data_IF_440684759411
#
_entry.id   IF_440684759411
#
_cell.length_a   1.000
_cell.length_b   1.000
_cell.length_c   1.000
_cell.angle_alpha   90.00
_cell.angle_beta   90.00
_cell.angle_gamma   90.00
#
_symmetry.space_group_name_H-M   'P 1'
#
loop_
_entity.id
_entity.type
_entity.pdbx_description
1 polymer ?
#
# COMPACT_ATOMS: atom_id res chain seq x y z
N UNK A 1 39.06 -21.31 19.79
CA UNK A 1 39.20 -21.43 17.98
C UNK A 1 38.81 -20.13 17.54
N UNK A 2 39.74 -18.75 16.90
CA UNK A 2 39.37 -17.65 16.17
C UNK A 2 38.83 -18.35 15.04
N UNK A 3 38.23 -17.00 14.25
CA UNK A 3 37.76 -16.86 12.60
C UNK A 3 36.41 -16.51 12.67
N UNK A 4 35.87 -15.97 11.70
CA UNK A 4 36.11 -14.40 10.98
C UNK A 4 35.67 -13.21 11.05
N UNK A 5 36.34 -12.41 10.46
CA UNK A 5 35.93 -10.92 10.15
C UNK A 5 35.83 -11.02 8.98
N UNK A 6 34.46 -10.07 8.65
CA UNK A 6 34.95 -9.16 7.27
C UNK A 6 33.25 -8.33 7.63
N UNK A 7 33.00 -6.96 7.98
CA UNK A 7 33.36 -6.01 7.06
C UNK A 7 32.37 -5.62 5.86
N UNK A 8 31.38 -4.78 6.04
CA UNK A 8 30.46 -4.29 5.10
C UNK A 8 29.75 -2.87 4.93
N UNK A 9 30.61 -1.59 4.99
CA UNK A 9 30.38 -0.84 5.34
C UNK A 9 29.77 0.11 4.44
N UNK A 10 28.80 0.35 4.20
CA UNK A 10 28.11 0.46 2.61
C UNK A 10 28.26 2.10 2.75
N UNK A 11 29.15 3.00 2.67
CA UNK A 11 28.30 4.58 3.03
C UNK A 11 28.03 5.16 1.12
N UNK A 12 27.50 5.58 0.35
CA UNK A 12 26.55 6.37 -0.95
C UNK A 12 26.85 7.68 -0.38
N UNK A 13 27.16 8.53 -0.76
CA UNK A 13 27.44 10.22 -1.06
C UNK A 13 26.24 10.32 -2.13
N UNK A 14 25.23 11.08 -2.03
CA UNK A 14 24.79 12.06 -3.04
C UNK A 14 24.33 13.36 -2.46
N UNK A 15 25.11 14.19 -2.40
CA UNK A 15 25.12 15.55 -2.72
C UNK A 15 24.65 15.74 -3.71
N UNK A 16 23.81 16.55 -3.74
CA UNK A 16 22.94 17.76 -4.60
C UNK A 16 22.73 19.29 -4.35
N UNK A 17 23.11 19.81 -4.43
CA UNK A 17 22.83 21.22 -4.06
C UNK A 17 22.57 21.81 -5.03
N UNK A 18 21.17 22.46 -5.43
CA UNK A 18 21.11 22.98 -6.34
C UNK A 18 19.94 24.16 -5.98
N UNK A 19 21.01 25.43 -5.57
CA UNK A 19 20.51 26.80 -5.51
C UNK A 19 19.59 27.52 -6.43
N UNK A 20 18.67 27.56 -6.83
CA UNK A 20 17.53 28.66 -7.87
C UNK A 20 16.62 29.71 -6.69
N UNK A 21 16.62 30.26 -6.24
CA UNK A 21 17.29 31.76 -6.75
C UNK A 21 16.19 33.11 -7.36
N UNK A 22 15.08 33.09 -6.25
CA UNK A 22 14.41 34.20 -6.37
C UNK A 22 14.42 34.99 -7.61
N UNK A 23 13.97 35.57 -8.55
CA UNK A 23 13.30 37.09 -9.14
C UNK A 23 12.48 37.05 -10.31
N UNK A 24 11.37 37.58 -10.50
CA UNK A 24 11.67 38.79 -10.75
C UNK A 24 10.86 38.63 -12.09
N UNK A 25 9.69 39.13 -12.21
CA UNK A 25 9.11 39.32 -13.84
C UNK A 25 9.54 40.06 -14.69
N UNK A 26 8.89 39.69 -16.02
CA UNK A 26 8.66 41.51 -16.81
C UNK A 26 8.43 40.52 -18.29
N UNK A 27 6.82 40.62 -18.19
CA UNK A 27 6.66 40.83 -19.75
C UNK A 27 7.70 41.81 -20.85
N UNK A 28 7.65 41.24 -21.67
CA UNK A 28 7.90 41.78 -23.33
C UNK A 28 8.09 41.16 -24.14
N UNK A 29 7.54 40.87 -25.47
CA UNK A 29 7.59 40.75 -26.89
C UNK A 29 7.86 41.72 -27.56
N UNK A 30 9.19 41.64 -28.42
CA UNK A 30 9.28 42.13 -30.33
C UNK A 30 10.70 41.97 -30.12
N UNK A 31 10.79 40.91 -31.55
CA UNK A 31 11.56 41.36 -32.86
C UNK A 31 11.54 40.35 -33.76
N UNK A 32 11.71 40.41 -34.76
CA UNK A 32 11.61 39.81 -36.16
C UNK A 32 12.68 39.00 -36.91
N UNK A 33 11.97 37.76 -37.82
CA UNK A 33 13.32 38.41 -39.09
C UNK A 33 14.18 37.52 -38.20
N UNK A 34 14.77 36.67 -38.82
CA UNK A 34 16.06 36.32 -40.55
C UNK A 34 16.65 34.85 -39.92
N UNK A 35 16.57 34.32 -41.67
CA UNK A 35 16.47 32.40 -41.33
C UNK A 35 18.32 32.41 -41.19
N UNK A 36 18.37 30.63 -40.59
CA UNK A 36 18.91 29.91 -41.49
C UNK A 36 18.54 28.46 -41.00
N UNK A 37 18.43 27.79 -42.42
CA UNK A 37 18.09 25.81 -42.09
C UNK A 37 19.27 25.69 -42.45
N UNK A 38 19.65 24.25 -42.44
CA UNK A 38 19.18 22.78 -41.62
C UNK A 38 20.13 22.44 -40.79
N UNK A 39 19.34 21.10 -40.16
CA UNK A 39 20.45 20.10 -39.31
C UNK A 39 20.11 19.27 -39.01
N UNK A 40 19.80 17.61 -39.67
CA UNK A 40 19.65 16.42 -39.49
C UNK A 40 19.58 16.01 -38.24
N UNK A 41 18.72 14.81 -38.13
CA UNK A 41 18.26 13.79 -37.45
C UNK A 41 18.35 13.59 -35.70
N UNK A 42 17.28 13.58 -34.82
CA UNK A 42 17.63 12.70 -34.06
C UNK A 42 16.08 12.21 -33.56
N UNK A 43 15.59 10.96 -34.04
CA UNK A 43 15.19 10.25 -33.40
C UNK A 43 13.92 10.44 -32.43
N UNK A 44 12.61 11.15 -32.44
CA UNK A 44 12.12 11.15 -31.40
C UNK A 44 10.84 9.83 -30.97
N UNK A 45 11.84 8.69 -30.45
CA UNK A 45 11.10 7.65 -29.99
C UNK A 45 10.23 8.61 -28.59
N UNK A 46 8.98 8.79 -29.20
CA UNK A 46 8.27 8.56 -27.29
C UNK A 46 8.00 7.80 -26.56
N UNK A 47 8.93 8.45 -25.57
CA UNK A 47 9.28 7.57 -24.48
C UNK A 47 7.99 7.24 -23.71
N UNK A 48 7.80 5.86 -23.75
CA UNK A 48 6.96 5.51 -22.87
C UNK A 48 6.98 5.91 -21.70
N UNK A 49 6.03 6.85 -21.00
CA UNK A 49 6.42 7.08 -19.41
C UNK A 49 6.09 6.06 -19.01
N UNK A 50 7.08 4.93 -18.35
CA UNK A 50 6.45 3.91 -17.45
C UNK A 50 5.38 4.46 -16.26
N UNK A 51 4.54 4.27 -16.24
CA UNK A 51 3.28 4.61 -15.12
C UNK A 51 4.23 4.51 -13.70
N UNK A 52 4.40 5.95 -12.99
CA UNK A 52 5.40 4.94 -11.91
C UNK A 52 4.64 4.49 -10.81
N UNK A 53 5.62 3.71 -10.64
CA UNK A 53 5.27 2.43 -9.37
C UNK A 53 4.55 3.06 -8.28
N UNK A 54 3.35 2.73 -7.70
CA UNK A 54 2.52 3.09 -6.78
C UNK A 54 3.61 2.99 -5.36
N UNK A 55 3.90 3.91 -5.04
CA UNK A 55 4.53 4.17 -3.48
C UNK A 55 3.95 2.97 -3.04
N UNK A 56 4.51 2.02 -1.60
CA UNK A 56 3.92 1.45 -1.29
C UNK A 56 2.94 2.00 -0.01
N UNK A 57 2.10 1.94 -0.29
CA UNK A 57 0.83 2.09 0.86
C UNK A 57 1.40 2.02 2.06
N UNK A 58 1.74 2.79 3.17
CA UNK A 58 2.11 3.02 4.19
C UNK A 58 0.85 2.40 5.22
N UNK A 59 1.18 1.44 5.75
CA UNK A 59 0.04 1.08 6.98
C UNK A 59 -0.56 -0.35 6.63
N UNK A 60 -1.86 -0.56 7.82
CA UNK A 60 -2.19 -1.79 7.45
C UNK A 60 -3.21 -1.90 6.13
N UNK A 61 -2.60 -3.13 5.05
CA UNK A 61 -3.58 -3.64 4.55
C UNK A 61 -4.29 -5.05 4.47
N UNK A 62 -5.21 -5.66 3.73
CA UNK A 62 -6.06 -6.83 4.13
C UNK A 62 -6.96 -6.87 2.31
N UNK A 63 -5.84 -8.17 2.36
CA UNK A 63 -7.16 -9.03 1.48
C UNK A 63 -7.73 -9.97 1.53
N UNK A 64 -8.98 -10.58 0.62
CA UNK A 64 -9.61 -11.78 0.59
C UNK A 64 -9.63 -12.38 -0.27
N UNK A 65 -9.45 -13.85 -0.43
CA UNK A 65 -9.53 -14.52 -1.70
C UNK A 65 -10.75 -15.77 -0.99
N UNK A 66 -11.20 -16.44 -2.20
CA UNK A 66 -12.59 -15.58 -2.71
C UNK A 66 -13.86 -14.04 -2.14
N UNK A 67 -13.89 -13.40 -2.58
CA UNK A 67 -14.75 -12.31 -2.20
C UNK A 67 -16.01 -12.17 -2.86
N UNK A 68 -16.46 -13.63 -3.32
CA UNK A 68 -17.89 -14.62 -3.27
C UNK A 68 -17.95 -15.42 -3.02
N UNK A 69 -19.02 -16.05 -2.12
CA UNK A 69 -18.72 -17.59 -1.30
C UNK A 69 -20.09 -17.78 -1.12
N UNK A 70 -20.20 -19.51 -1.04
CA UNK A 70 -22.03 -19.64 -0.32
C UNK A 70 -22.15 -19.33 1.58
N UNK A 71 -22.92 -19.35 1.69
CA UNK A 71 -22.95 -19.06 3.87
C UNK A 71 -22.03 -20.54 4.01
N UNK A 72 -21.24 -19.87 5.34
CA UNK A 72 -20.26 -20.19 5.81
C UNK A 72 -19.01 -21.41 4.81
N UNK A 73 -19.30 -20.83 3.93
CA UNK A 73 -17.68 -21.18 3.22
C UNK A 73 -16.86 -20.13 3.67
N UNK A 74 -15.61 -20.97 3.40
CA UNK A 74 -14.24 -20.29 4.27
C UNK A 74 -13.43 -19.33 2.88
N UNK A 75 -13.30 -18.30 3.50
CA UNK A 75 -12.74 -17.25 2.95
C UNK A 75 -10.98 -16.85 3.41
N UNK A 76 -10.04 -16.82 2.52
CA UNK A 76 -9.24 -16.61 3.28
C UNK A 76 -8.50 -15.10 3.26
N UNK A 77 -8.11 -14.86 4.17
CA UNK A 77 -7.25 -13.30 4.42
C UNK A 77 -5.95 -13.44 4.82
N UNK A 78 -5.17 -12.16 3.94
CA UNK A 78 -4.17 -12.09 4.06
C UNK A 78 -4.05 -10.57 3.92
N UNK A 79 -2.68 -9.85 5.00
CA UNK A 79 -2.57 -8.91 4.84
C UNK A 79 -1.09 -8.56 5.62
N UNK A 80 -0.99 -7.02 5.50
CA UNK A 80 0.73 -6.52 4.99
C UNK A 80 0.37 -5.33 6.47
N UNK A 81 1.44 -5.40 6.89
CA UNK A 81 1.89 -4.08 7.69
C UNK A 81 3.41 -3.28 7.33
N UNK A 82 3.16 -1.88 6.63
CA UNK A 82 4.15 -1.37 6.20
C UNK A 82 4.12 -0.14 7.13
N UNK A 83 5.60 0.36 7.55
CA UNK A 83 6.81 -0.58 7.73
C UNK A 83 6.62 -1.46 8.48
N UNK A 84 7.67 -2.35 7.67
CA UNK A 84 7.70 -4.15 8.25
C UNK A 84 7.97 -4.11 9.82
N UNK A 85 6.78 -4.76 10.98
CA UNK A 85 7.12 -4.92 12.11
C UNK A 85 6.51 -5.84 12.48
N UNK A 86 7.07 -6.84 13.23
CA UNK A 86 6.94 -8.39 13.97
C UNK A 86 6.40 -8.16 15.10
N UNK A 87 5.55 -9.07 15.10
CA UNK A 87 4.61 -9.12 16.72
C UNK A 87 4.04 -7.97 16.78
N UNK A 88 3.31 -7.15 15.46
CA UNK A 88 1.74 -6.29 15.92
C UNK A 88 0.75 -7.18 15.73
N UNK A 89 -0.16 -7.05 16.84
CA UNK A 89 -1.14 -7.83 17.15
C UNK A 89 -2.62 -7.02 16.40
N UNK A 90 -3.39 -7.48 15.34
CA UNK A 90 -4.27 -7.18 14.82
C UNK A 90 -5.41 -7.58 15.16
N UNK A 91 -6.97 -7.15 15.27
CA UNK A 91 -8.13 -7.86 15.36
C UNK A 91 -8.94 -7.62 14.39
N UNK A 92 -9.53 -9.22 13.58
CA UNK A 92 -10.56 -8.70 12.66
C UNK A 92 -11.96 -8.14 12.98
N UNK A 93 -12.71 -7.40 12.26
CA UNK A 93 -13.80 -6.72 12.87
C UNK A 93 -14.39 -6.75 11.46
N UNK A 94 -15.96 -6.75 11.42
CA UNK A 94 -16.83 -6.95 10.54
C UNK A 94 -17.75 -6.40 10.66
N UNK A 95 -19.05 -5.92 9.63
CA UNK A 95 -19.93 -5.33 9.33
C UNK A 95 -20.85 -5.64 8.12
N UNK A 96 -21.75 -5.69 8.67
CA UNK A 96 -22.95 -6.33 7.80
C UNK A 96 -23.67 -5.05 7.02
N UNK A 97 -23.98 -4.78 5.38
CA UNK A 97 -23.90 -3.53 5.06
C UNK A 97 -23.71 -2.44 5.66
N UNK A 98 -24.82 -1.54 6.08
CA UNK A 98 -24.54 -0.21 7.13
C UNK A 98 -24.54 -0.29 8.48
N UNK A 99 -24.10 -1.42 8.65
CA UNK A 99 -24.16 -1.32 10.29
C UNK A 99 -23.23 -1.23 10.65
N UNK A 100 -23.09 -1.54 11.93
CA UNK A 100 -21.87 -1.18 13.17
C UNK A 100 -20.46 -2.17 12.88
N UNK A 101 -19.15 -1.52 13.14
CA UNK A 101 -18.17 -2.51 13.17
C UNK A 101 -18.09 -2.94 14.53
N UNK A 102 -18.09 -4.18 14.37
CA UNK A 102 -17.92 -5.21 15.25
C UNK A 102 -16.56 -6.19 15.23
N UNK A 103 -15.83 -6.67 16.51
CA UNK A 103 -15.07 -7.79 16.59
C UNK A 103 -15.39 -8.78 16.20
N UNK A 104 -15.05 -9.52 15.26
CA UNK A 104 -15.14 -10.93 14.56
C UNK A 104 -14.33 -12.51 14.67
N UNK A 105 -15.29 -13.49 15.01
CA UNK A 105 -16.49 -13.50 15.62
C UNK A 105 -16.57 -12.60 17.06
N UNK A 106 -18.09 -12.07 17.29
CA UNK A 106 -18.43 -11.52 18.49
C UNK A 106 -17.70 -12.00 19.81
N UNK A 107 -18.47 -13.52 19.40
CA UNK A 107 -18.08 -14.21 20.87
C UNK A 107 -16.39 -14.83 21.12
N UNK A 108 -15.83 -14.95 19.86
CA UNK A 108 -14.19 -15.13 19.93
C UNK A 108 -13.06 -14.39 19.13
N UNK A 109 -13.22 -13.02 18.98
CA UNK A 109 -12.44 -12.18 18.23
C UNK A 109 -10.96 -13.16 17.85
N UNK A 110 -10.84 -12.81 16.76
CA UNK A 110 -9.61 -13.33 15.61
C UNK A 110 -8.48 -11.99 15.92
N UNK A 111 -7.70 -12.62 16.56
CA UNK A 111 -6.60 -12.14 16.82
C UNK A 111 -4.95 -12.67 15.92
N UNK A 112 -4.41 -11.87 14.89
CA UNK A 112 -3.45 -12.06 14.17
C UNK A 112 -2.25 -11.24 14.59
N UNK A 113 -1.11 -12.29 14.46
CA UNK A 113 0.43 -11.67 14.45
C UNK A 113 1.12 -11.29 13.33
N UNK A 114 1.70 -10.17 13.19
CA UNK A 114 2.60 -9.45 11.86
C UNK A 114 3.75 -10.70 12.54
N UNK A 115 3.80 -11.20 10.77
CA UNK A 115 5.70 -12.23 11.01
C UNK A 115 6.65 -11.29 10.48
N UNK A 116 7.52 -11.69 10.65
CA UNK A 116 9.01 -10.83 10.18
C UNK A 116 8.94 -10.37 8.73
N UNK A 117 8.20 -10.73 8.19
CA UNK A 117 8.20 -10.07 6.93
C UNK A 117 7.02 -9.21 6.92
N UNK A 118 6.89 -8.59 7.73
CA UNK A 118 5.18 -7.41 8.16
C UNK A 118 3.95 -8.53 7.50
N UNK A 119 3.89 -9.43 7.17
CA UNK A 119 2.48 -10.10 6.64
C UNK A 119 1.83 -11.17 7.78
N UNK A 120 0.69 -11.05 7.64
CA UNK A 120 -0.27 -11.67 8.42
C UNK A 120 -1.03 -12.63 7.82
N UNK A 121 -1.74 -13.72 7.92
CA UNK A 121 -2.91 -14.39 7.38
C UNK A 121 -4.06 -15.36 8.04
N UNK A 122 -5.14 -15.86 7.31
CA UNK A 122 -6.07 -16.37 8.55
C UNK A 122 -7.33 -16.63 7.32
N UNK A 123 -8.46 -17.12 8.47
CA UNK A 123 -9.55 -17.45 7.69
C UNK A 123 -10.63 -17.10 8.40
N UNK A 124 -11.62 -16.97 7.83
CA UNK A 124 -13.10 -16.59 8.37
C UNK A 124 -13.82 -17.00 7.33
N UNK A 125 -15.36 -17.30 8.25
CA UNK A 125 -16.71 -17.78 7.43
C UNK A 125 -17.74 -17.12 7.83
N UNK A 126 -18.64 -16.97 6.93
CA UNK A 126 -20.00 -15.57 7.42
C UNK A 126 -20.83 -16.53 6.70
N UNK A 127 -22.44 -16.73 7.65
CA UNK A 127 -23.40 -16.57 7.55
C UNK A 127 -24.59 -16.10 6.95
N UNK A 128 -24.11 -14.33 7.13
CA UNK A 128 -24.54 -13.03 6.82
C UNK A 128 -25.10 -13.01 5.55
N UNK A 129 -26.21 -13.43 4.91
CA UNK A 129 -26.56 -12.67 3.65
C UNK A 129 -25.99 -11.37 3.05
N UNK A 130 -25.40 -10.91 1.58
CA UNK A 130 -25.43 -10.08 1.02
C UNK A 130 -23.91 -9.65 1.02
N UNK A 131 -23.56 -8.39 1.00
CA UNK A 131 -22.16 -7.49 1.10
C UNK A 131 -21.90 -7.81 2.77
N UNK A 132 -20.63 -8.47 2.90
CA UNK A 132 -20.24 -8.04 4.08
C UNK A 132 -18.85 -7.50 4.53
N UNK A 133 -18.57 -6.39 5.15
CA UNK A 133 -17.32 -5.40 4.82
C UNK A 133 -16.66 -6.56 6.26
N UNK A 134 -15.19 -6.13 5.43
CA UNK A 134 -13.95 -6.90 6.67
C UNK A 134 -12.51 -5.94 6.90
N UNK A 135 -12.19 -5.37 8.25
CA UNK A 135 -11.25 -4.93 8.22
C UNK A 135 -10.27 -5.52 9.85
N UNK A 136 -9.39 -5.14 9.04
CA UNK A 136 -8.76 -5.35 10.85
C UNK A 136 -8.23 -4.21 11.75
N UNK A 137 -8.24 -4.20 12.81
CA UNK A 137 -7.56 -3.07 13.20
C UNK A 137 -6.37 -3.56 14.41
N UNK A 138 -5.24 -2.55 14.35
CA UNK A 138 -4.31 -2.62 15.37
C UNK A 138 -4.60 -2.56 16.99
N UNK A 139 -4.40 -3.78 17.45
CA UNK A 139 -4.51 -3.96 19.04
C UNK A 139 -4.26 -3.08 20.17
N UNK A 140 -2.98 -2.40 19.81
CA UNK A 140 -1.80 -1.60 20.64
C UNK A 140 -2.55 -0.04 20.11
N UNK A 141 -2.71 -0.03 18.77
CA UNK A 141 -3.24 1.34 18.43
C UNK A 141 -4.15 1.25 17.35
N UNK A 142 -5.51 1.90 18.17
CA UNK A 142 -7.15 1.55 17.71
C UNK A 142 -6.91 2.65 16.73
N UNK A 143 -6.33 3.49 15.99
CA UNK A 143 -6.15 4.54 15.00
C UNK A 143 -5.21 3.73 13.51
N UNK A 144 -4.87 2.83 13.54
CA UNK A 144 -4.42 2.09 12.68
C UNK A 144 -5.08 0.83 12.32
N UNK A 145 -5.83 1.23 11.01
CA UNK A 145 -7.05 0.43 10.63
C UNK A 145 -6.40 0.24 9.47
N UNK A 146 -7.19 -1.32 8.59
CA UNK A 146 -6.80 -1.65 7.14
C UNK A 146 -7.30 -0.50 6.24
N UNK A 147 -7.78 -1.43 4.96
CA UNK A 147 -8.39 -0.55 4.47
C UNK A 147 -9.91 -1.76 4.12
N UNK A 148 -11.05 -1.19 3.62
CA UNK A 148 -12.07 -2.05 3.53
C UNK A 148 -12.16 -3.19 2.59
N UNK A 149 -12.62 -4.30 2.51
CA UNK A 149 -12.53 -5.45 1.50
C UNK A 149 -14.30 -5.76 1.87
N UNK A 150 -14.79 -5.88 0.85
CA UNK A 150 -15.90 -6.62 0.57
C UNK A 150 -16.13 -7.84 0.10
N UNK A 151 -16.96 -8.64 1.00
CA UNK A 151 -16.84 -9.85 0.46
C UNK A 151 -18.85 -10.20 0.41
N UNK A 152 -19.15 -10.67 -0.60
CA UNK A 152 -20.88 -11.06 -1.03
C UNK A 152 -20.76 -12.48 -0.89
N UNK A 153 -21.84 -12.68 0.49
CA UNK A 153 -22.39 -14.08 0.61
C UNK A 153 -23.49 -14.38 -0.14
N UNK A 154 -23.57 -15.29 -1.14
CA UNK A 154 -24.39 -15.93 -2.24
C UNK A 154 -25.48 -16.52 -1.64
N UNK A 155 -27.16 -15.92 -0.85
CA UNK A 155 -27.98 -16.31 -0.38
C UNK A 155 -28.67 -17.53 -1.05
#
# INVERSE_FOLDING_TARGET
PPGQATAGALAACLAVAAVLGFAGGAWFGSRPDDGEQPGDARSSDPGTSVPGEPAPEEGLRLTADPVTVAPNDLIALAGTLEPVEAGVRVTLQHKVGDGEWQDYPASRPITLTTREDGTFSGSVATDAPGPNLFRVVNVDDAEMVSNEIEVTVSG
#
